data_IF_748641711525
#
_entry.id   IF_748641711525
#
_cell.length_a   1.000
_cell.length_b   1.000
_cell.length_c   1.000
_cell.angle_alpha   90.00
_cell.angle_beta   90.00
_cell.angle_gamma   90.00
#
_symmetry.space_group_name_H-M   'P 1'
#
loop_
_entity.id
_entity.type
_entity.pdbx_description
1 polymer ?
#
# COMPACT_ATOMS: atom_id res chain seq x y z
N UNK A 1 9.56 4.79 28.35
CA UNK A 1 8.06 5.83 28.48
C UNK A 1 7.88 5.51 26.78
N UNK A 2 7.07 4.82 26.20
CA UNK A 2 7.11 4.71 24.95
C UNK A 2 5.48 5.23 24.17
N UNK A 3 5.53 6.62 23.98
CA UNK A 3 5.02 7.15 22.90
C UNK A 3 5.34 6.90 21.57
N UNK A 4 4.49 5.79 21.09
CA UNK A 4 3.74 4.80 20.36
C UNK A 4 2.68 6.28 19.53
N UNK A 5 3.19 7.54 19.13
CA UNK A 5 2.28 8.30 18.57
C UNK A 5 1.40 7.51 17.26
N UNK A 6 -0.09 7.72 17.53
CA UNK A 6 -1.08 7.53 16.61
C UNK A 6 -0.50 7.78 15.28
N UNK A 7 -0.73 6.71 14.38
CA UNK A 7 -0.13 7.61 12.45
C UNK A 7 -1.40 7.85 12.06
N UNK A 8 -1.52 9.58 11.90
CA UNK A 8 -2.63 10.61 11.94
C UNK A 8 -2.55 10.25 10.01
N UNK A 9 -1.94 9.14 9.45
CA UNK A 9 -2.02 9.20 7.66
C UNK A 9 -2.11 8.03 7.38
N UNK A 10 -3.34 7.89 6.20
CA UNK A 10 -3.19 6.62 6.11
C UNK A 10 -2.11 5.56 5.31
N UNK A 11 -1.71 4.82 5.30
CA UNK A 11 -0.85 4.07 4.66
C UNK A 11 -1.70 2.91 3.80
N UNK A 12 -1.39 2.86 2.36
CA UNK A 12 -2.42 1.88 1.41
C UNK A 12 -0.96 1.24 0.95
N UNK A 13 -0.76 0.21 0.81
CA UNK A 13 -0.07 -0.65 -0.23
C UNK A 13 -0.71 -0.90 -1.76
N UNK A 14 -0.21 -1.07 -3.11
CA UNK A 14 -0.52 -1.16 -3.35
C UNK A 14 0.09 -2.05 -4.70
N UNK A 15 -0.47 -3.51 -5.01
CA UNK A 15 -0.08 -4.33 -5.81
C UNK A 15 -0.84 -3.75 -7.08
N UNK A 16 0.49 -3.85 -8.90
CA UNK A 16 0.21 -3.77 -9.92
C UNK A 16 0.89 -3.47 -10.77
N UNK A 17 1.78 -3.83 -11.82
CA UNK A 17 2.75 -3.16 -12.22
C UNK A 17 2.09 -3.22 -14.20
N UNK A 18 1.15 -2.03 -13.98
CA UNK A 18 0.77 -1.65 -14.93
C UNK A 18 0.75 -0.07 -15.87
N UNK A 19 0.49 -0.07 -16.54
CA UNK A 19 0.80 1.73 -17.15
C UNK A 19 -0.88 2.21 -16.43
N UNK A 20 -2.17 0.79 -16.73
CA UNK A 20 -3.41 1.50 -16.33
C UNK A 20 -3.29 1.65 -14.83
N UNK A 21 -2.73 0.84 -14.06
CA UNK A 21 -2.79 0.91 -12.96
C UNK A 21 -1.72 2.36 -11.97
N UNK A 22 -0.68 2.97 -12.88
CA UNK A 22 -0.11 3.70 -12.52
C UNK A 22 -0.78 5.49 -13.09
N UNK A 23 -1.68 5.36 -14.24
CA UNK A 23 -2.46 6.14 -14.20
C UNK A 23 -3.26 6.08 -13.44
N UNK A 24 -3.93 4.85 -12.80
CA UNK A 24 -5.18 4.89 -11.96
C UNK A 24 -4.51 5.84 -10.49
N UNK A 25 -3.38 5.46 -10.39
CA UNK A 25 -3.12 5.81 -9.24
C UNK A 25 -3.01 7.21 -8.97
N UNK A 26 -1.82 7.63 -9.89
CA UNK A 26 -1.93 9.18 -10.16
C UNK A 26 -2.63 10.00 -10.40
N UNK A 27 -4.57 9.60 -10.75
CA UNK A 27 -5.81 10.16 -10.78
C UNK A 27 -5.88 10.24 -8.97
N UNK A 28 -5.70 8.82 -8.30
CA UNK A 28 -6.57 8.78 -7.44
C UNK A 28 -6.17 9.47 -6.09
N UNK A 29 -4.93 9.03 -6.12
CA UNK A 29 -3.74 9.60 -5.18
C UNK A 29 -2.62 10.38 -5.21
N UNK A 30 -3.50 11.34 -5.84
CA UNK A 30 -2.87 12.82 -6.45
C UNK A 30 -2.14 13.64 -4.74
N UNK A 31 -3.22 13.62 -3.68
CA UNK A 31 -2.54 14.46 -2.43
C UNK A 31 -1.60 13.34 -1.71
N UNK A 32 -1.60 11.80 -1.71
CA UNK A 32 -0.59 10.85 -1.43
C UNK A 32 0.86 11.22 -1.70
N UNK A 33 1.82 10.85 -0.73
CA UNK A 33 3.30 10.89 -0.80
C UNK A 33 3.00 9.41 -1.49
N UNK A 34 3.93 9.20 -2.69
CA UNK A 34 3.86 8.01 -3.36
C UNK A 34 5.57 7.49 -3.26
N UNK A 35 5.31 6.33 -2.42
CA UNK A 35 6.74 5.85 -2.02
C UNK A 35 6.69 4.58 -3.25
N UNK A 36 8.18 4.22 -4.13
CA UNK A 36 8.22 2.88 -4.80
C UNK A 36 9.39 2.15 -4.29
N UNK A 37 8.91 0.70 -4.40
CA UNK A 37 9.86 -0.62 -3.64
C UNK A 37 10.30 -1.03 -4.90
N UNK A 38 10.55 -0.26 -6.10
CA UNK A 38 11.96 -0.81 -7.33
C UNK A 38 12.77 -0.80 -6.81
N UNK A 39 13.24 0.34 -6.13
CA UNK A 39 14.67 0.72 -5.86
C UNK A 39 15.22 0.23 -4.31
N UNK A 40 14.29 -0.46 -3.40
CA UNK A 40 14.72 -0.82 -1.61
C UNK A 40 14.86 -2.35 -1.89
N UNK A 41 13.79 -3.01 -2.41
CA UNK A 41 13.58 -4.42 -2.40
C UNK A 41 14.98 -5.35 -2.64
N UNK A 42 15.55 -5.10 -2.92
CA UNK A 42 16.77 -5.71 -3.34
C UNK A 42 17.70 -5.38 -2.03
N UNK A 43 17.37 -4.23 -1.25
CA UNK A 43 18.49 -3.90 -0.16
C UNK A 43 18.50 -4.85 1.09
N UNK A 44 17.66 -5.86 1.25
CA UNK A 44 17.30 -7.18 1.99
C UNK A 44 16.11 -6.69 3.16
N UNK A 45 15.63 -7.67 3.23
CA UNK A 45 14.11 -7.45 3.60
C UNK A 45 13.38 -7.07 4.83
N UNK A 46 14.75 -6.74 6.11
CA UNK A 46 15.13 -5.75 7.16
C UNK A 46 14.96 -4.79 6.69
N UNK A 47 16.33 -3.78 6.05
CA UNK A 47 16.93 -3.09 5.69
C UNK A 47 15.78 -2.40 4.73
N UNK A 48 15.38 -3.16 3.75
CA UNK A 48 13.85 -2.60 2.50
C UNK A 48 12.90 -1.95 3.37
N UNK A 49 12.51 -2.88 4.91
CA UNK A 49 11.27 -2.27 5.29
C UNK A 49 11.57 -1.35 6.24
N UNK A 50 13.13 -0.99 6.70
CA UNK A 50 13.41 0.38 7.45
C UNK A 50 13.23 1.22 6.43
N UNK A 51 14.07 1.28 5.22
CA UNK A 51 14.06 2.55 3.92
C UNK A 51 12.37 3.13 4.07
N UNK A 52 11.56 2.23 3.63
CA UNK A 52 10.00 2.43 3.59
C UNK A 52 9.26 2.78 4.87
N UNK A 53 9.56 2.28 6.05
CA UNK A 53 9.24 2.86 7.11
C UNK A 53 9.34 3.85 7.68
N UNK A 54 10.68 4.57 7.62
CA UNK A 54 11.52 5.99 7.79
C UNK A 54 10.94 6.82 6.89
N UNK A 55 10.70 6.47 5.70
CA UNK A 55 10.29 7.44 4.58
C UNK A 55 8.50 7.99 5.08
N UNK A 56 7.97 7.19 5.53
CA UNK A 56 6.50 6.89 6.01
C UNK A 56 6.40 7.59 7.51
N UNK A 57 7.49 7.76 8.48
CA UNK A 57 7.65 8.30 10.07
C UNK A 57 8.56 9.90 9.60
N UNK A 58 9.34 10.22 8.51
CA UNK A 58 9.89 11.08 8.56
C UNK A 58 8.68 12.53 8.45
N UNK A 59 7.76 12.43 7.40
CA UNK A 59 7.08 13.17 6.76
C UNK A 59 6.36 14.65 7.49
N UNK A 60 6.83 15.80 6.99
CA UNK A 60 6.20 17.34 7.16
C UNK A 60 4.93 17.75 6.44
N UNK A 61 5.02 18.53 6.69
CA UNK A 61 3.14 19.15 6.61
C UNK A 61 2.63 19.09 4.93
N UNK A 62 3.21 18.49 4.10
CA UNK A 62 2.49 18.65 3.00
C UNK A 62 1.94 17.85 1.66
N UNK A 63 1.36 16.84 2.84
CA UNK A 63 0.93 14.89 2.57
C UNK A 63 -0.02 15.04 3.25
N UNK A 64 -1.31 15.99 3.47
CA UNK A 64 -2.01 15.78 4.20
C UNK A 64 -2.77 14.31 4.28
N UNK A 65 -2.69 13.65 3.14
CA UNK A 65 -4.13 12.14 2.80
C UNK A 65 -3.12 11.11 2.61
N UNK A 66 -2.25 10.66 3.32
CA UNK A 66 -0.77 9.80 3.55
C UNK A 66 -0.36 8.94 2.73
N UNK A 67 0.09 8.01 3.07
CA UNK A 67 1.00 7.60 1.93
C UNK A 67 0.60 6.33 0.87
N UNK A 68 1.04 5.82 -0.67
CA UNK A 68 0.91 5.27 -1.05
C UNK A 68 2.00 4.21 -1.68
N UNK A 69 2.72 3.11 -1.06
CA UNK A 69 3.73 2.42 -1.35
C UNK A 69 3.10 0.90 -2.67
N UNK A 70 3.87 1.73 -3.26
CA UNK A 70 3.93 1.09 -5.27
C UNK A 70 4.86 -0.26 -4.84
N UNK A 71 4.17 -1.79 -5.52
CA UNK A 71 5.01 -2.81 -5.61
C UNK A 71 5.93 -3.02 -4.24
N UNK A 72 5.50 -2.98 -3.37
CA UNK A 72 6.29 -3.26 -2.25
C UNK A 72 5.50 -3.49 -1.08
N UNK A 73 5.28 -4.60 -0.04
CA UNK A 73 6.83 -5.39 0.41
C UNK A 73 6.42 -6.11 -1.08
N UNK A 74 7.79 -7.04 -1.34
CA UNK A 74 8.09 -7.98 -2.65
C UNK A 74 8.07 -9.62 -1.62
N UNK A 75 7.89 -9.72 -0.31
CA UNK A 75 7.52 -11.40 0.35
C UNK A 75 7.20 -11.26 1.76
N UNK A 76 6.58 -12.01 2.28
CA UNK A 76 6.11 -11.93 3.83
C UNK A 76 6.76 -11.48 4.50
N UNK A 77 8.22 -11.64 4.95
CA UNK A 77 8.80 -11.00 5.67
C UNK A 77 9.11 -9.60 5.64
N UNK A 78 8.62 -9.11 4.51
CA UNK A 78 9.13 -7.58 4.07
C UNK A 78 8.00 -6.75 4.49
N UNK A 79 6.63 -7.73 4.62
CA UNK A 79 5.49 -7.09 5.11
C UNK A 79 5.46 -7.40 6.37
N UNK A 80 5.80 -7.95 7.15
CA UNK A 80 5.86 -8.35 8.66
C UNK A 80 6.35 -7.11 8.87
N UNK A 81 7.56 -6.75 8.93
CA UNK A 81 8.63 -6.10 9.33
C UNK A 81 7.93 -4.44 8.82
N UNK A 82 7.51 -4.32 8.18
CA UNK A 82 6.57 -2.76 7.43
C UNK A 82 5.76 -2.91 8.71
N UNK A 83 4.58 -3.80 8.97
CA UNK A 83 3.39 -3.63 9.13
C UNK A 83 4.01 -3.34 11.13
N UNK A 84 5.23 -4.22 11.40
CA UNK A 84 5.74 -3.73 12.87
C UNK A 84 6.33 -2.58 12.89
N UNK A 85 6.73 -2.33 12.10
CA UNK A 85 7.52 -0.63 12.25
C UNK A 85 6.41 0.61 11.99
N UNK A 86 5.61 0.14 11.15
CA UNK A 86 4.58 1.73 11.07
C UNK A 86 3.35 1.25 12.20
N UNK A 87 2.90 0.48 12.33
CA UNK A 87 1.86 -0.05 13.12
C UNK A 87 0.63 -0.47 12.05
N UNK A 88 0.87 -0.83 11.22
CA UNK A 88 0.16 -1.91 10.23
C UNK A 88 0.16 -1.08 8.93
N UNK A 89 -0.30 -1.97 7.85
CA UNK A 89 -0.62 -1.12 6.92
C UNK A 89 -2.23 -1.16 6.86
N UNK A 90 -2.77 -0.22 6.15
CA UNK A 90 -4.08 0.68 6.58
C UNK A 90 -5.02 -0.48 5.61
N UNK A 91 -4.70 -0.48 4.21
CA UNK A 91 -5.65 -0.88 3.11
C UNK A 91 -4.30 -1.62 2.44
N UNK A 92 -4.19 -2.53 1.54
CA UNK A 92 -3.81 -3.32 0.84
C UNK A 92 -4.23 -3.70 -0.83
N UNK A 93 -4.20 -3.04 -1.94
CA UNK A 93 -4.97 -2.98 -3.17
C UNK A 93 -4.71 -3.50 -3.58
N UNK A 94 -5.06 -4.67 -4.69
CA UNK A 94 -4.55 -5.77 -5.66
C UNK A 94 -5.29 -5.43 -7.41
N UNK A 95 -4.70 -5.10 -8.41
CA UNK A 95 -5.07 -4.38 -9.13
C UNK A 95 -4.97 -5.38 -9.94
N UNK A 96 -5.81 -5.76 -10.53
CA UNK A 96 -5.82 -6.93 -11.98
C UNK A 96 -6.01 -6.40 -13.22
N UNK A 97 -5.14 -7.33 -14.34
CA UNK A 97 -6.07 -6.69 -15.82
C UNK A 97 -6.41 -8.40 -16.38
N UNK A 98 -7.40 -8.55 -15.39
CA UNK A 98 -7.62 -10.22 -15.92
C UNK A 98 -6.88 -11.00 -16.09
N UNK A 99 -5.61 -11.07 -15.33
CA UNK A 99 -4.71 -12.04 -15.59
C UNK A 99 -4.60 -12.17 -13.69
N UNK A 100 -4.36 -13.11 -12.96
CA UNK A 100 -4.04 -13.45 -11.63
C UNK A 100 -2.43 -13.66 -11.62
N UNK A 101 -1.95 -12.01 -11.54
CA UNK A 101 -0.21 -11.95 -11.71
C UNK A 101 0.28 -12.61 -9.98
N UNK A 102 0.72 -13.89 -10.32
CA UNK A 102 1.56 -14.95 -9.12
C UNK A 102 2.42 -14.42 -8.32
N UNK A 103 3.04 -13.17 -8.60
CA UNK A 103 4.55 -12.32 -8.12
C UNK A 103 4.55 -11.84 -6.70
N UNK A 104 3.00 -12.15 -6.43
CA UNK A 104 2.72 -11.42 -5.33
C UNK A 104 1.73 -12.47 -4.08
N UNK A 105 1.97 -13.93 -4.64
CA UNK A 105 0.12 -14.44 -3.75
C UNK A 105 0.56 -14.58 -2.34
N UNK A 106 1.61 -14.84 -1.81
CA UNK A 106 2.24 -15.06 -0.46
C UNK A 106 1.88 -13.43 -0.07
N UNK A 107 2.12 -12.74 -0.50
CA UNK A 107 1.69 -11.22 0.55
C UNK A 107 0.43 -11.14 0.24
N UNK A 108 -0.37 -10.90 -0.57
CA UNK A 108 -1.49 -11.15 -0.82
C UNK A 108 -2.37 -11.68 0.16
N UNK A 109 -1.52 -13.12 0.48
CA UNK A 109 -2.85 -14.02 1.38
C UNK A 109 -2.18 -13.23 2.83
N UNK A 110 -1.03 -12.94 2.98
CA UNK A 110 -1.15 -12.35 4.23
C UNK A 110 -1.65 -10.90 4.59
N UNK A 111 -2.23 -10.01 3.58
CA UNK A 111 -2.81 -8.55 3.58
C UNK A 111 -4.54 -9.26 3.63
N UNK A 112 -4.58 -10.50 2.74
CA UNK A 112 -5.97 -11.58 2.98
C UNK A 112 -6.72 -11.37 4.52
N UNK A 113 -5.34 -12.33 5.10
CA UNK A 113 -6.06 -12.90 6.69
C UNK A 113 -5.49 -11.99 7.61
N UNK A 114 -5.34 -10.25 7.00
CA UNK A 114 -5.57 -9.03 7.96
C UNK A 114 -6.78 -8.52 7.68
N UNK A 115 -7.75 -9.17 7.09
CA UNK A 115 -8.65 -8.21 6.44
C UNK A 115 -8.74 -6.44 5.53
N UNK A 116 -7.32 -6.87 5.37
CA UNK A 116 -7.01 -5.38 4.61
C UNK A 116 -6.90 -5.31 3.22
N UNK A 117 -6.78 -6.41 2.58
CA UNK A 117 -6.85 -6.66 0.95
C UNK A 117 -8.25 -6.97 0.66
N UNK A 118 -8.14 -5.54 -0.66
CA UNK A 118 -9.28 -5.29 -1.70
C UNK A 118 -8.51 -5.71 -3.06
N UNK A 119 -9.21 -6.55 -3.88
CA UNK A 119 -9.02 -6.31 -5.16
C UNK A 119 -9.81 -5.62 -6.35
N UNK A 120 -9.43 -5.19 -7.39
CA UNK A 120 -9.77 -4.50 -8.37
C UNK A 120 -9.15 -5.22 -9.26
N UNK A 121 -9.99 -5.37 -10.53
CA UNK A 121 -10.01 -5.83 -12.14
C UNK A 121 -10.34 -4.57 -12.71
N UNK A 122 -9.28 -3.75 -13.58
CA UNK A 122 -9.54 -2.48 -14.05
C UNK A 122 -10.12 -2.58 -15.31
N UNK A 123 -10.21 -4.17 -16.01
CA UNK A 123 -10.80 -4.54 -17.06
C UNK A 123 -12.64 -4.75 -17.08
N UNK A 124 -13.06 -5.05 -15.69
CA UNK A 124 -14.56 -4.98 -15.64
C UNK A 124 -15.09 -3.41 -15.54
N UNK A 125 -16.04 -3.01 -16.16
CA UNK A 125 -16.65 -2.72 -16.19
C UNK A 125 -17.90 -2.23 -15.35
N UNK A 126 -16.74 -1.23 -14.38
CA UNK A 126 -17.82 -0.88 -13.12
C UNK A 126 -16.86 0.56 -12.71
N UNK A 127 -17.70 1.21 -11.80
CA UNK A 127 -17.19 2.21 -10.98
C UNK A 127 -15.34 1.61 -9.98
N UNK A 128 -14.96 1.20 -10.25
CA UNK A 128 -12.96 1.17 -9.52
C UNK A 128 -13.39 2.05 -9.01
N UNK A 129 -13.57 3.31 -9.11
CA UNK A 129 -13.34 4.87 -8.64
C UNK A 129 -14.01 4.75 -7.09
N UNK A 130 -15.39 4.37 -7.44
CA UNK A 130 -16.68 4.22 -5.81
C UNK A 130 -16.41 3.20 -5.12
N UNK A 131 -15.76 2.04 -5.49
CA UNK A 131 -15.27 1.14 -4.68
C UNK A 131 -13.82 1.30 -3.94
N UNK A 132 -12.98 2.39 -4.77
CA UNK A 132 -11.86 2.33 -3.86
C UNK A 132 -12.63 3.68 -2.80
N UNK A 133 -13.45 4.87 -3.40
CA UNK A 133 -14.09 6.00 -2.33
C UNK A 133 -14.28 5.03 -1.31
N UNK A 134 -15.01 3.74 -1.33
CA UNK A 134 -16.12 3.44 -0.04
C UNK A 134 -14.98 2.90 0.32
N UNK A 135 -14.01 1.54 -0.21
CA UNK A 135 -12.69 1.18 0.56
C UNK A 135 -11.89 1.54 1.50
N UNK A 136 -11.56 3.17 1.12
CA UNK A 136 -10.61 4.26 1.87
C UNK A 136 -11.19 4.31 2.46
N UNK A 137 -12.89 4.72 2.88
CA UNK A 137 -13.70 5.04 3.59
C UNK A 137 -13.80 3.75 5.34
N UNK A 138 -14.22 3.02 5.03
CA UNK A 138 -14.25 2.00 5.36
C UNK A 138 -12.96 1.46 6.42
N UNK A 139 -11.66 1.42 5.43
CA UNK A 139 -10.17 1.03 6.30
C UNK A 139 -9.48 1.99 6.38
N UNK A 140 -9.58 3.41 6.67
CA UNK A 140 -8.80 4.52 6.50
C UNK A 140 -9.69 5.73 7.63
N UNK A 141 -11.08 5.75 7.76
CA UNK A 141 -11.47 6.25 8.77
C UNK A 141 -11.02 5.86 10.44
N UNK A 142 -10.56 5.96 10.65
CA UNK A 142 -10.48 6.53 12.35
C UNK A 142 -10.90 8.06 12.85
#
# INVERSE_FOLDING_TARGET
MDTYKMPQNPKIVIFGNSPAVSQFVQNHFAGYNKLSGENVGQEGDQKSAHIIADSILRIGENFADGHVILNYPLNITQAQNLDIMIDGVNLAINFTNGEQNSENQDVLGYYKERGTLINFDLNQEGDVSQKLQDAILAHIKL
#
